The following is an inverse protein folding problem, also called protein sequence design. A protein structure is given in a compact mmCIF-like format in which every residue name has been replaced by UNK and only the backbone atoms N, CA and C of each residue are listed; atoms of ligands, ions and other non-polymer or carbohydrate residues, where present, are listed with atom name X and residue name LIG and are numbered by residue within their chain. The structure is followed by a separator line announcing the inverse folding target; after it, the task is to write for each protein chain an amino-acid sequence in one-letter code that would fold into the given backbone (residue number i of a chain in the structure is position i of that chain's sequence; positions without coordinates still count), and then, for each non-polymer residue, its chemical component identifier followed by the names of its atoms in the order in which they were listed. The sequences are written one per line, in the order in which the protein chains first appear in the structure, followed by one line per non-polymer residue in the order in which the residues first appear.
data_IF_865162648751
#
_entry.id   IF_865162648751
#
_cell.length_a   1.000
_cell.length_b   1.000
_cell.length_c   1.000
_cell.angle_alpha   90.00
_cell.angle_beta   90.00
_cell.angle_gamma   90.00
#
_symmetry.space_group_name_H-M   'P 1'
#
loop_
_entity.id
_entity.type
_entity.pdbx_description
1 polymer ?
#
# COMPACT_ATOMS: atom_id res chain seq x y z
N UNK A 1 16.19 -30.37 5.29
CA UNK A 1 14.72 -30.60 4.21
C UNK A 1 13.75 -30.83 5.08
N UNK A 2 13.08 -30.42 5.10
CA UNK A 2 11.59 -31.05 6.44
C UNK A 2 10.91 -31.81 5.84
N UNK A 3 10.59 -33.19 6.48
CA UNK A 3 10.20 -34.13 6.33
C UNK A 3 8.32 -33.78 6.12
N UNK A 4 7.70 -34.42 5.06
CA UNK A 4 6.30 -34.18 4.49
C UNK A 4 5.65 -34.63 6.47
N UNK A 5 4.18 -33.77 7.04
CA UNK A 5 3.91 -33.97 7.82
C UNK A 5 3.32 -35.45 8.16
N UNK A 6 2.45 -35.89 6.91
CA UNK A 6 1.95 -36.89 6.58
C UNK A 6 2.83 -37.90 6.50
N UNK A 7 4.00 -38.03 6.42
CA UNK A 7 4.92 -39.04 6.50
C UNK A 7 4.87 -40.15 7.04
N UNK A 8 4.25 -41.69 6.61
CA UNK A 8 4.47 -42.51 7.51
C UNK A 8 5.36 -43.17 8.13
N UNK A 9 6.77 -43.10 7.74
CA UNK A 9 7.97 -43.15 8.31
C UNK A 9 8.84 -41.91 8.34
N UNK A 10 9.30 -41.83 9.36
CA UNK A 10 10.60 -40.69 9.35
C UNK A 10 11.83 -41.32 8.69
N UNK A 11 12.79 -40.71 8.74
CA UNK A 11 14.70 -41.45 8.15
C UNK A 11 14.78 -42.43 9.44
N UNK A 12 14.60 -41.65 10.71
CA UNK A 12 14.99 -42.93 11.62
C UNK A 12 13.96 -44.41 11.76
N UNK A 13 12.54 -44.16 11.18
CA UNK A 13 11.65 -44.90 10.97
C UNK A 13 12.11 -46.35 9.98
N UNK A 14 12.48 -45.70 8.93
CA UNK A 14 13.37 -46.01 7.33
C UNK A 14 14.77 -46.91 7.89
N UNK A 15 15.18 -46.24 8.43
CA UNK A 15 17.02 -46.91 9.22
C UNK A 15 16.36 -48.55 10.14
N UNK A 16 15.61 -48.00 10.95
CA UNK A 16 14.76 -49.34 11.86
C UNK A 16 14.40 -50.45 11.07
N UNK A 17 13.76 -50.04 9.99
CA UNK A 17 12.92 -50.70 9.36
C UNK A 17 14.19 -52.12 8.24
N UNK A 18 15.06 -51.19 8.04
CA UNK A 18 16.23 -52.08 7.41
C UNK A 18 16.95 -52.91 8.26
N UNK A 19 17.32 -51.99 9.81
CA UNK A 19 17.99 -52.52 10.62
C UNK A 19 17.29 -54.12 11.31
N UNK A 20 16.16 -54.23 11.17
CA UNK A 20 15.55 -55.35 11.73
C UNK A 20 15.34 -56.58 10.48
N UNK A 21 15.34 -55.84 9.21
CA UNK A 21 15.82 -56.52 8.17
C UNK A 21 17.46 -57.00 8.08
N UNK A 22 18.17 -56.32 8.43
CA UNK A 22 19.57 -57.14 8.59
C UNK A 22 20.00 -57.63 10.04
N UNK A 23 18.99 -57.60 10.77
CA UNK A 23 18.91 -58.60 12.12
C UNK A 23 18.04 -59.88 11.50
N UNK A 24 17.52 -60.62 10.25
CA UNK A 24 17.12 -61.35 10.22
C UNK A 24 15.54 -61.92 9.84
N UNK A 25 14.75 -60.31 10.40
CA UNK A 25 13.50 -60.08 10.22
C UNK A 25 12.88 -60.70 8.98
N UNK A 26 11.89 -61.49 8.22
CA UNK A 26 11.26 -60.93 7.26
C UNK A 26 10.88 -59.99 6.74
N UNK A 27 11.42 -59.83 5.35
CA UNK A 27 10.27 -58.62 5.24
C UNK A 27 9.09 -58.18 5.37
N UNK A 28 8.13 -59.34 5.19
CA UNK A 28 6.97 -58.82 4.71
C UNK A 28 6.54 -58.48 7.13
N UNK A 29 7.07 -58.52 7.48
CA UNK A 29 7.00 -58.83 8.95
C UNK A 29 7.37 -57.01 9.41
N UNK A 30 8.56 -56.86 8.96
CA UNK A 30 8.95 -55.57 9.11
C UNK A 30 8.61 -54.35 8.49
N UNK A 31 7.79 -55.06 7.35
CA UNK A 31 7.10 -53.90 6.68
C UNK A 31 5.49 -53.38 7.53
N UNK A 32 4.93 -54.97 7.77
CA UNK A 32 3.80 -54.68 8.78
C UNK A 32 4.26 -53.89 10.00
N UNK A 33 5.16 -54.32 10.41
CA UNK A 33 5.36 -53.48 11.89
C UNK A 33 5.53 -52.33 12.05
N UNK A 34 6.10 -51.54 10.39
CA UNK A 34 6.72 -50.15 10.32
C UNK A 34 5.16 -49.76 9.65
N UNK A 35 3.70 -50.03 9.46
CA UNK A 35 2.31 -49.65 8.66
C UNK A 35 3.12 -49.31 7.39
N UNK A 36 3.47 -50.35 6.53
CA UNK A 36 3.87 -50.33 4.94
C UNK A 36 3.87 -50.95 4.47
N UNK A 37 3.82 -50.76 3.06
CA UNK A 37 3.60 -52.24 1.75
C UNK A 37 5.07 -52.67 1.65
N UNK A 38 4.98 -53.86 1.69
CA UNK A 38 6.13 -54.38 1.22
C UNK A 38 7.04 -54.00 0.42
N UNK A 39 6.57 -53.34 -0.61
CA UNK A 39 7.00 -52.47 -1.98
C UNK A 39 7.78 -51.41 -1.44
N UNK A 40 7.32 -50.19 -0.12
CA UNK A 40 8.05 -49.86 0.20
C UNK A 40 8.98 -50.51 1.09
N UNK A 41 9.03 -51.37 1.66
CA UNK A 41 10.27 -51.64 2.83
C UNK A 41 11.22 -52.29 1.46
N UNK A 42 11.05 -52.84 0.48
CA UNK A 42 12.01 -53.25 -0.61
C UNK A 42 12.48 -51.69 -0.86
N UNK A 43 11.90 -50.87 -1.38
CA UNK A 43 12.53 -49.40 -1.73
C UNK A 43 13.97 -49.19 -1.03
N UNK A 44 13.50 -48.76 0.53
CA UNK A 44 14.26 -48.71 1.49
C UNK A 44 15.08 -49.51 1.62
N UNK A 45 14.96 -50.63 1.58
CA UNK A 45 16.10 -51.88 1.47
C UNK A 45 17.28 -51.59 0.59
N UNK A 46 17.03 -51.20 -0.60
CA UNK A 46 17.67 -51.26 -1.96
C UNK A 46 18.32 -49.65 -1.81
N UNK A 47 17.18 -48.73 -0.97
CA UNK A 47 18.33 -47.43 -1.02
C UNK A 47 19.32 -47.36 0.10
N UNK A 48 19.11 -48.67 1.48
CA UNK A 48 19.97 -48.75 2.34
C UNK A 48 21.24 -49.50 1.70
N UNK A 49 21.48 -50.85 0.89
CA UNK A 49 22.07 -51.54 0.26
C UNK A 49 23.24 -50.66 -0.45
N UNK A 50 22.41 -49.65 -1.32
CA UNK A 50 23.59 -48.59 -1.75
C UNK A 50 24.04 -47.40 -1.32
N UNK A 51 24.07 -47.42 0.15
CA UNK A 51 24.59 -46.09 1.26
C UNK A 51 23.58 -44.67 0.95
N UNK A 52 22.84 -44.92 0.38
CA UNK A 52 21.60 -43.63 -0.19
C UNK A 52 21.01 -43.25 1.08
N UNK A 53 21.56 -41.71 1.53
CA UNK A 53 20.46 -41.35 2.66
C UNK A 53 19.42 -41.56 2.94
N UNK A 54 18.54 -41.96 4.12
CA UNK A 54 17.17 -41.88 4.16
C UNK A 54 16.28 -40.90 4.42
N UNK A 55 16.47 -39.72 3.88
CA UNK A 55 16.20 -38.54 3.90
C UNK A 55 15.27 -38.67 2.66
N UNK A 56 14.27 -37.46 2.49
CA UNK A 56 13.04 -37.90 1.30
C UNK A 56 14.15 -36.62 0.66
N UNK A 57 13.68 -37.76 -0.80
CA UNK A 57 14.72 -36.91 -2.36
C UNK A 57 13.86 -35.98 -2.57
N UNK A 58 14.41 -34.82 -2.96
CA UNK A 58 13.82 -33.18 -3.31
C UNK A 58 13.55 -33.74 -4.79
N UNK A 59 11.37 -33.57 -4.46
CA UNK A 59 10.69 -33.57 -6.17
C UNK A 59 10.96 -32.21 -7.11
N UNK A 60 11.81 -31.94 -7.09
CA UNK A 60 12.36 -30.83 -8.32
C UNK A 60 12.78 -31.59 -8.90
N UNK A 61 12.05 -31.19 -10.50
CA UNK A 61 12.42 -31.72 -11.62
C UNK A 61 14.11 -31.61 -12.11
N UNK A 62 15.02 -32.26 -11.98
CA UNK A 62 16.28 -32.36 -12.84
C UNK A 62 16.40 -31.46 -14.12
N UNK A 63 15.37 -31.50 -14.90
CA UNK A 63 15.74 -30.92 -16.03
C UNK A 63 14.07 -29.96 -15.82
N UNK A 64 14.21 -28.47 -15.96
CA UNK A 64 13.06 -27.79 -16.08
C UNK A 64 12.99 -27.23 -17.53
N UNK A 65 12.39 -28.11 -18.04
CA UNK A 65 11.72 -27.67 -19.73
C UNK A 65 11.87 -26.22 -20.05
N UNK A 66 11.06 -25.50 -19.27
CA UNK A 66 10.70 -24.26 -19.30
C UNK A 66 11.60 -23.11 -18.40
N UNK A 67 12.48 -23.38 -17.79
CA UNK A 67 13.70 -22.26 -17.63
C UNK A 67 14.68 -21.91 -18.93
N UNK A 68 14.56 -20.20 -18.58
CA UNK A 68 15.13 -19.67 -19.86
C UNK A 68 16.77 -19.99 -19.65
N UNK A 69 17.02 -20.43 -21.28
CA UNK A 69 18.43 -20.87 -21.28
C UNK A 69 19.38 -19.91 -20.65
N UNK A 70 20.57 -19.99 -20.36
CA UNK A 70 21.81 -19.02 -19.29
C UNK A 70 21.86 -18.07 -20.69
N UNK A 71 22.22 -18.42 -21.84
CA UNK A 71 22.53 -17.09 -22.42
C UNK A 71 21.46 -16.08 -22.94
N UNK A 72 20.47 -16.72 -23.01
CA UNK A 72 19.32 -15.71 -22.92
C UNK A 72 19.19 -14.80 -21.73
N UNK A 73 19.60 -15.49 -20.80
CA UNK A 73 19.31 -14.76 -19.25
C UNK A 73 20.56 -13.92 -19.34
N UNK A 74 21.31 -13.73 -20.05
CA UNK A 74 23.07 -13.23 -19.97
C UNK A 74 22.88 -12.14 -20.79
N UNK A 75 22.71 -12.07 -22.10
CA UNK A 75 21.84 -11.28 -23.07
C UNK A 75 20.63 -10.32 -22.43
N UNK A 76 19.44 -10.91 -21.74
CA UNK A 76 18.76 -9.82 -20.82
C UNK A 76 19.58 -8.83 -20.18
N UNK A 77 20.25 -9.58 -18.98
CA UNK A 77 21.31 -9.01 -17.83
C UNK A 77 21.90 -7.64 -18.61
N UNK A 78 22.18 -8.34 -19.60
CA UNK A 78 23.93 -6.88 -20.66
C UNK A 78 23.16 -6.46 -21.31
N UNK A 79 21.48 -6.12 -22.06
CA UNK A 79 21.07 -5.19 -22.70
C UNK A 79 20.27 -4.25 -21.43
N UNK A 80 20.14 -5.00 -20.30
CA UNK A 80 19.24 -3.98 -19.24
C UNK A 80 20.75 -3.76 -18.78
N UNK A 81 21.63 -3.27 -18.65
CA UNK A 81 23.04 -2.94 -17.83
C UNK A 81 23.31 -1.89 -18.37
N UNK A 82 23.56 -2.25 -19.90
CA UNK A 82 24.04 -1.50 -21.31
C UNK A 82 23.19 -0.20 -21.21
N UNK A 83 21.73 -1.06 -22.01
CA UNK A 83 20.72 0.20 -22.36
C UNK A 83 19.76 0.81 -21.32
N UNK A 84 19.42 0.37 -20.47
CA UNK A 84 18.60 0.61 -19.29
C UNK A 84 17.29 1.12 -19.61
N UNK A 85 17.04 -0.48 -20.01
CA UNK A 85 15.73 -0.38 -20.89
C UNK A 85 14.38 -1.09 -20.11
N UNK A 86 13.32 -0.78 -20.32
CA UNK A 86 12.07 -1.38 -19.38
C UNK A 86 11.98 -2.62 -19.80
N UNK A 87 11.44 -3.71 -19.10
CA UNK A 87 10.78 -5.13 -19.16
C UNK A 87 10.06 -5.30 -20.98
N UNK A 88 9.58 -4.17 -21.21
CA UNK A 88 8.84 -4.67 -22.50
C UNK A 88 9.94 -4.11 -23.87
N UNK A 89 10.90 -3.04 -23.89
CA UNK A 89 11.67 -2.81 -24.47
C UNK A 89 12.73 -3.72 -24.58
N UNK A 90 13.25 -4.24 -23.42
CA UNK A 90 14.12 -5.85 -23.28
C UNK A 90 13.74 -6.88 -24.56
N UNK A 91 12.18 -6.83 -23.92
CA UNK A 91 11.38 -8.13 -24.86
C UNK A 91 11.63 -7.31 -26.40
N UNK A 92 11.72 -6.59 -27.29
CA UNK A 92 11.74 -5.71 -28.24
C UNK A 92 13.27 -6.05 -28.80
N UNK A 93 14.41 -5.92 -28.07
CA UNK A 93 15.71 -5.93 -27.79
C UNK A 93 16.70 -7.23 -28.08
N UNK A 94 16.12 -8.22 -26.94
CA UNK A 94 16.78 -9.75 -26.84
C UNK A 94 15.64 -10.79 -27.23
N UNK A 95 14.47 -10.40 -28.01
CA UNK A 95 13.49 -11.53 -28.30
C UNK A 95 12.94 -12.46 -26.93
N UNK A 96 13.13 -11.85 -25.93
CA UNK A 96 12.70 -12.89 -24.82
C UNK A 96 11.34 -12.44 -23.99
N UNK A 97 10.35 -12.74 -24.10
CA UNK A 97 9.33 -12.58 -23.62
C UNK A 97 9.37 -11.20 -22.21
N UNK A 98 8.79 -10.15 -22.43
CA UNK A 98 8.86 -8.98 -21.11
C UNK A 98 8.94 -9.31 -20.05
N UNK A 99 7.75 -10.32 -19.69
CA UNK A 99 7.14 -10.87 -18.20
C UNK A 99 8.63 -11.82 -17.76
N UNK A 100 9.32 -12.40 -18.58
CA UNK A 100 10.52 -13.53 -18.29
C UNK A 100 11.31 -12.25 -18.25
N UNK A 101 11.80 -11.91 -18.80
CA UNK A 101 12.72 -9.98 -18.87
C UNK A 101 12.58 -9.79 -17.50
N UNK A 102 10.95 -8.93 -17.23
CA UNK A 102 11.16 -8.74 -15.68
C UNK A 102 11.16 -10.03 -14.37
N UNK A 103 11.28 -11.11 -14.72
CA UNK A 103 11.69 -12.06 -13.96
C UNK A 103 13.43 -12.17 -13.64
N UNK A 104 14.16 -11.99 -14.90
CA UNK A 104 15.42 -12.04 -15.09
C UNK A 104 16.28 -10.88 -14.07
N UNK A 105 15.45 -9.97 -14.23
CA UNK A 105 15.99 -8.62 -13.87
C UNK A 105 15.64 -8.68 -12.16
N UNK A 106 14.66 -9.15 -11.81
CA UNK A 106 14.57 -9.64 -10.54
C UNK A 106 15.27 -10.42 -9.84
N UNK A 107 15.69 -11.70 -10.66
CA UNK A 107 15.87 -13.12 -10.15
C UNK A 107 17.60 -12.30 -9.78
N UNK A 108 18.04 -11.50 -11.08
CA UNK A 108 19.88 -11.01 -10.90
C UNK A 108 19.85 -10.20 -9.92
N UNK A 109 18.74 -9.48 -9.15
CA UNK A 109 19.13 -8.45 -8.73
C UNK A 109 19.35 -7.15 -8.81
N UNK A 110 19.12 -6.92 -10.13
CA UNK A 110 19.47 -5.93 -11.10
C UNK A 110 18.66 -4.81 -10.85
N UNK A 111 18.51 -3.41 -10.10
CA UNK A 111 18.62 -2.29 -9.60
C UNK A 111 17.09 -1.76 -10.87
N UNK A 112 16.46 -1.13 -9.78
CA UNK A 112 15.56 -0.32 -10.58
C UNK A 112 15.53 1.03 -11.24
N UNK A 113 14.82 1.02 -12.81
CA UNK A 113 15.35 2.65 -13.59
C UNK A 113 15.27 3.20 -12.78
N UNK A 114 14.27 3.79 -11.96
CA UNK A 114 13.92 4.80 -10.84
C UNK A 114 14.99 5.00 -9.91
N UNK A 115 15.96 4.17 -9.71
CA UNK A 115 17.16 3.70 -8.68
C UNK A 115 18.54 4.13 -9.71
N UNK A 116 18.43 4.64 -10.96
CA UNK A 116 19.96 5.04 -11.49
C UNK A 116 19.83 5.90 -12.15
N UNK A 117 20.94 6.80 -11.94
CA UNK A 117 20.78 7.97 -12.77
C UNK A 117 20.81 7.50 -14.33
N UNK A 118 19.99 7.98 -15.14
CA UNK A 118 20.15 7.74 -16.86
C UNK A 118 21.49 8.37 -17.51
N UNK A 119 22.05 9.55 -16.72
CA UNK A 119 22.92 9.97 -17.80
C UNK A 119 24.24 9.17 -16.98
N UNK A 120 24.48 9.16 -15.68
CA UNK A 120 25.50 8.91 -15.65
C UNK A 120 25.84 7.26 -15.35
N UNK A 121 24.73 7.07 -15.13
CA UNK A 121 24.71 5.43 -15.06
C UNK A 121 24.50 4.62 -13.80
N UNK A 122 24.86 5.78 -12.75
CA UNK A 122 25.17 5.53 -11.18
C UNK A 122 23.58 5.22 -10.53
N UNK A 123 23.90 4.36 -9.97
CA UNK A 123 23.05 4.15 -8.79
C UNK A 123 23.15 5.38 -7.66
N UNK A 124 21.63 5.98 -7.66
CA UNK A 124 21.25 7.35 -6.85
C UNK A 124 21.44 6.79 -5.32
N UNK A 125 22.35 7.18 -4.70
CA UNK A 125 22.10 7.17 -3.29
C UNK A 125 20.49 7.41 -2.60
N UNK A 126 19.75 6.76 -2.75
CA UNK A 126 18.64 6.34 -2.01
C UNK A 126 19.36 6.69 -0.22
N UNK A 127 19.55 7.51 0.12
CA UNK A 127 19.40 7.58 1.54
C UNK A 127 18.65 6.79 2.30
N UNK A 128 18.85 6.29 3.53
CA UNK A 128 18.12 5.26 3.78
C UNK A 128 17.44 6.04 4.24
N UNK A 129 15.81 5.45 3.10
CA UNK A 129 14.40 5.60 3.38
C UNK A 129 13.92 5.29 5.00
N UNK A 130 14.56 5.47 6.18
CA UNK A 130 13.98 5.30 7.24
C UNK A 130 12.87 6.65 6.57
N UNK A 131 11.89 5.91 6.25
CA UNK A 131 10.32 6.29 6.07
C UNK A 131 10.26 6.16 7.48
N UNK A 132 10.58 7.36 8.29
CA UNK A 132 10.31 7.39 9.77
C UNK A 132 8.85 8.03 9.52
N UNK A 133 8.19 7.01 10.07
CA UNK A 133 6.99 7.33 10.20
C UNK A 133 6.30 8.09 11.35
N UNK A 134 6.76 9.45 11.45
CA UNK A 134 6.21 10.34 12.47
C UNK A 134 4.85 10.54 12.74
N UNK A 135 4.28 10.46 13.80
CA UNK A 135 3.00 10.38 14.27
C UNK A 135 3.03 11.64 15.07
N UNK A 136 2.56 12.51 15.28
CA UNK A 136 2.43 13.32 16.54
C UNK A 136 1.45 12.52 17.87
N UNK A 137 1.72 12.97 19.04
CA UNK A 137 2.08 12.13 20.21
C UNK A 137 0.00 12.29 20.90
N UNK A 138 -0.46 13.97 20.17
CA UNK A 138 -1.41 14.13 20.36
C UNK A 138 -2.75 14.88 19.53
N UNK A 139 -3.93 14.38 19.36
CA UNK A 139 -4.92 15.30 18.61
C UNK A 139 -5.06 17.12 19.18
N UNK A 140 -4.31 17.50 17.35
CA UNK A 140 -4.30 18.57 17.41
C UNK A 140 -2.81 19.16 17.68
N UNK A 141 -1.84 18.56 17.39
CA UNK A 141 -0.57 18.99 17.43
C UNK A 141 -0.23 19.71 16.10
N UNK A 142 -0.52 19.08 15.30
CA UNK A 142 -0.40 18.95 13.65
C UNK A 142 -1.69 18.92 12.93
N UNK A 143 -2.23 19.97 12.19
CA UNK A 143 -3.09 19.41 11.12
C UNK A 143 -2.83 19.65 9.57
N UNK A 144 -2.61 18.31 8.94
CA UNK A 144 -2.68 18.71 7.60
C UNK A 144 -3.83 18.98 6.57
N UNK A 145 -3.08 20.15 5.65
CA UNK A 145 -4.52 20.89 4.87
C UNK A 145 -3.92 20.51 3.87
N UNK A 146 -4.40 20.61 2.20
CA UNK A 146 -4.49 20.40 1.21
C UNK A 146 -5.75 21.06 0.67
N UNK A 147 -5.58 20.91 -0.65
CA UNK A 147 -6.99 21.30 -1.96
C UNK A 147 -6.50 20.68 -3.00
N UNK A 148 -7.52 20.10 -3.86
CA UNK A 148 -7.42 19.37 -4.70
C UNK A 148 -8.76 19.39 -6.12
N UNK A 149 -8.13 19.96 -7.13
CA UNK A 149 -9.42 20.38 -8.22
C UNK A 149 -9.62 18.85 -8.46
N UNK A 150 -11.35 19.23 -8.42
CA UNK A 150 -11.78 17.71 -9.00
C UNK A 150 -12.62 18.13 -9.96
N UNK A 151 -12.91 17.51 -11.16
CA UNK A 151 -13.90 17.74 -12.13
C UNK A 151 -15.57 18.03 -11.96
N UNK A 152 -16.07 19.01 -12.09
CA UNK A 152 -17.40 18.88 -11.95
C UNK A 152 -18.22 18.33 -12.28
N UNK A 153 -19.58 17.58 -12.30
CA UNK A 153 -20.33 16.48 -12.81
C UNK A 153 -21.25 17.39 -13.57
N UNK A 154 -21.28 17.13 -14.55
CA UNK A 154 -22.76 17.47 -15.59
C UNK A 154 -23.97 17.30 -15.21
N UNK A 155 -24.89 18.09 -15.29
CA UNK A 155 -25.94 17.79 -15.12
C UNK A 155 -26.89 17.11 -15.56
N UNK A 156 -27.29 15.96 -14.95
CA UNK A 156 -28.04 14.63 -15.83
C UNK A 156 -26.93 13.54 -15.15
N UNK A 157 -25.41 13.82 -14.80
CA UNK A 157 -24.09 12.82 -15.00
C UNK A 157 -23.54 12.97 -15.74
N UNK A 158 -22.39 12.39 -15.92
CA UNK A 158 -21.47 12.46 -16.54
C UNK A 158 -21.24 10.86 -17.41
N UNK A 159 -20.01 10.35 -18.38
CA UNK A 159 -19.99 8.99 -18.31
C UNK A 159 -20.24 8.04 -18.48
N UNK A 160 -20.40 8.14 -16.81
CA UNK A 160 -20.49 6.73 -15.72
C UNK A 160 -21.82 6.25 -15.62
N UNK A 161 -22.67 7.61 -15.58
CA UNK A 161 -24.02 7.30 -15.17
C UNK A 161 -24.88 7.50 -17.19
N UNK A 162 -24.24 7.98 -17.72
CA UNK A 162 -25.03 7.77 -19.39
C UNK A 162 -24.13 6.88 -20.26
N UNK A 163 -23.24 6.51 -19.80
CA UNK A 163 -22.13 5.57 -20.80
C UNK A 163 -20.90 6.34 -21.32
N UNK A 164 -20.19 5.38 -22.40
CA UNK A 164 -19.35 6.36 -22.87
C UNK A 164 -19.76 6.69 -23.69
N UNK A 165 -19.58 8.30 -24.04
CA UNK A 165 -19.88 9.08 -25.70
C UNK A 165 -21.05 10.07 -25.32
N UNK A 166 -21.62 9.78 -24.21
CA UNK A 166 -23.01 10.53 -23.59
C UNK A 166 -22.12 11.40 -22.38
N UNK A 167 -22.98 12.16 -22.76
CA UNK A 167 -22.14 13.85 -21.37
C UNK A 167 -20.94 14.60 -21.81
N UNK A 168 -21.20 15.64 -22.51
CA UNK A 168 -20.40 16.67 -22.29
C UNK A 168 -19.79 17.13 -21.33
N UNK A 169 -18.18 16.62 -21.50
CA UNK A 169 -17.75 17.64 -20.49
C UNK A 169 -17.53 19.13 -20.55
N UNK A 170 -18.26 19.66 -21.63
CA UNK A 170 -17.65 21.17 -22.18
C UNK A 170 -18.78 22.01 -21.09
N UNK A 171 -18.10 22.92 -20.50
CA UNK A 171 -18.63 24.09 -19.91
C UNK A 171 -18.99 23.42 -18.07
N UNK A 172 -18.78 21.94 -17.89
CA UNK A 172 -19.05 21.91 -15.87
C UNK A 172 -17.94 22.46 -15.28
N UNK A 173 -16.27 22.48 -15.88
CA UNK A 173 -15.59 23.30 -14.54
C UNK A 173 -15.18 22.54 -14.21
N UNK A 174 -14.58 22.43 -12.78
CA UNK A 174 -13.98 22.09 -11.66
C UNK A 174 -14.49 22.99 -10.27
N UNK A 175 -14.09 22.14 -9.10
CA UNK A 175 -14.60 22.59 -8.11
C UNK A 175 -13.16 22.63 -6.81
N UNK A 176 -13.00 22.25 -6.25
CA UNK A 176 -11.68 22.53 -5.23
C UNK A 176 -12.64 21.90 -4.11
N UNK A 177 -11.93 20.51 -3.64
CA UNK A 177 -12.26 19.83 -2.33
C UNK A 177 -11.08 20.18 -1.36
N UNK A 178 -11.37 21.16 -0.47
CA UNK A 178 -10.72 21.29 1.00
C UNK A 178 -10.94 19.98 1.70
N UNK A 179 -9.54 19.69 2.30
CA UNK A 179 -9.61 18.90 3.73
C UNK A 179 -8.01 19.26 4.70
N UNK A 180 -9.04 19.05 5.69
CA UNK A 180 -8.03 19.04 6.95
C UNK A 180 -7.93 17.82 7.52
N UNK A 181 -7.03 17.23 7.92
CA UNK A 181 -6.58 15.69 8.98
C UNK A 181 -5.81 16.05 9.70
N UNK A 182 -6.36 15.55 10.93
CA UNK A 182 -5.09 15.76 12.53
C UNK A 182 -4.10 14.21 12.27
N UNK A 183 -2.84 14.80 12.32
CA UNK A 183 -1.63 13.95 12.28
C UNK A 183 -1.68 12.65 13.63
N UNK A 184 -2.57 12.69 14.89
CA UNK A 184 -2.87 11.95 15.78
C UNK A 184 -3.62 10.72 15.20
N UNK A 185 -4.71 11.91 15.23
CA UNK A 185 -6.19 11.01 15.41
C UNK A 185 -6.92 10.76 14.54
N UNK A 186 -6.37 11.17 13.00
CA UNK A 186 -6.84 11.08 11.72
C UNK A 186 -7.80 11.70 11.16
N UNK A 187 -8.59 12.29 12.75
CA UNK A 187 -10.06 12.83 12.06
C UNK A 187 -10.08 13.65 11.09
N UNK A 188 -10.74 13.89 9.74
CA UNK A 188 -11.00 14.72 8.75
C UNK A 188 -12.11 15.54 8.81
N UNK A 189 -11.97 16.75 8.46
CA UNK A 189 -12.67 17.87 7.72
C UNK A 189 -12.79 18.05 6.27
N UNK A 190 -13.98 18.06 5.82
CA UNK A 190 -13.70 18.26 4.06
C UNK A 190 -14.90 18.98 3.64
N UNK A 191 -14.56 20.05 2.87
CA UNK A 191 -15.52 20.66 2.14
C UNK A 191 -15.28 20.49 0.29
N UNK A 192 -16.45 20.69 -0.14
CA UNK A 192 -15.68 21.39 -1.55
C UNK A 192 -16.91 22.23 -1.98
N UNK A 193 -15.60 23.07 -2.62
CA UNK A 193 -15.40 24.48 -2.56
C UNK A 193 -15.57 25.06 -4.31
N UNK A 194 -16.28 26.21 -4.48
CA UNK A 194 -16.23 26.54 -5.75
C UNK A 194 -14.78 26.81 -6.21
N UNK A 195 -13.88 27.54 -5.61
CA UNK A 195 -12.51 27.57 -5.54
C UNK A 195 -11.13 27.50 -4.81
N UNK A 196 -10.13 27.80 -4.94
CA UNK A 196 -8.86 27.77 -3.91
C UNK A 196 -8.52 28.96 -3.75
N UNK A 197 -8.99 30.07 -3.98
CA UNK A 197 -8.33 31.44 -3.92
C UNK A 197 -8.36 31.36 -1.88
N UNK A 198 -7.69 32.74 -2.06
CA UNK A 198 -7.47 32.98 -0.10
C UNK A 198 -8.24 33.34 0.51
N UNK A 199 -9.35 33.91 -0.06
CA UNK A 199 -10.78 34.55 0.69
C UNK A 199 -11.47 33.04 0.96
N UNK A 200 -11.67 32.14 -0.24
CA UNK A 200 -12.25 30.80 0.15
C UNK A 200 -11.15 29.70 0.89
N UNK A 201 -10.70 29.92 1.09
CA UNK A 201 -9.23 28.87 1.50
C UNK A 201 -9.20 29.71 3.05
N UNK A 202 -9.34 30.86 3.48
CA UNK A 202 -9.48 31.14 5.08
C UNK A 202 -10.86 31.01 5.52
N UNK A 203 -11.95 31.36 4.93
CA UNK A 203 -13.32 30.33 5.37
C UNK A 203 -13.06 29.38 5.41
N UNK A 204 -12.66 28.48 4.80
CA UNK A 204 -12.27 27.00 5.48
C UNK A 204 -11.71 26.77 6.36
N UNK A 205 -10.30 26.99 6.23
CA UNK A 205 -9.65 26.94 7.62
C UNK A 205 -10.08 27.40 8.84
N UNK A 206 -11.36 28.88 9.03
CA UNK A 206 -11.40 29.14 10.15
C UNK A 206 -13.15 27.70 10.38
N UNK A 207 -13.66 27.47 9.59
CA UNK A 207 -14.74 26.02 9.95
C UNK A 207 -14.03 25.16 10.62
N UNK A 208 -13.00 24.56 9.67
CA UNK A 208 -11.59 23.66 10.30
C UNK A 208 -11.71 23.34 11.49
N UNK A 209 -11.00 25.02 11.97
CA UNK A 209 -10.91 25.18 13.34
C UNK A 209 -12.06 25.05 14.21
N UNK A 210 -12.95 25.81 13.72
CA UNK A 210 -14.33 25.46 14.74
C UNK A 210 -14.82 24.00 14.94
N UNK A 211 -14.93 23.66 13.88
CA UNK A 211 -14.39 22.04 13.85
C UNK A 211 -14.03 21.02 14.95
N UNK A 212 -12.88 21.58 14.85
CA UNK A 212 -11.99 20.74 15.81
C UNK A 212 -11.84 21.21 17.34
N UNK A 213 -12.24 22.74 17.53
CA UNK A 213 -12.72 23.04 18.83
C UNK A 213 -14.07 22.51 19.27
N UNK A 214 -15.03 22.26 18.77
CA UNK A 214 -15.70 21.90 18.93
C UNK A 214 -15.80 19.93 19.13
N UNK A 215 -14.99 19.69 19.12
CA UNK A 215 -14.03 17.97 19.48
C UNK A 215 -13.69 18.16 20.93
N UNK A 216 -12.99 19.58 21.19
CA UNK A 216 -12.36 19.74 22.01
C UNK A 216 -10.52 19.58 22.12
N UNK A 217 -10.47 19.35 20.82
CA UNK A 217 -9.23 19.54 20.03
C UNK A 217 -8.16 20.70 19.81
N UNK A 218 -7.27 21.01 20.57
CA UNK A 218 -6.69 22.89 20.45
C UNK A 218 -5.50 22.64 19.60
N UNK A 219 -5.78 22.97 18.09
CA UNK A 219 -4.69 23.38 17.32
C UNK A 219 -3.73 24.03 17.23
N UNK A 220 -2.48 23.22 17.76
CA UNK A 220 -1.14 23.94 17.56
C UNK A 220 -0.26 24.27 16.44
N UNK A 221 -0.87 23.74 15.54
CA UNK A 221 0.01 23.79 14.65
C UNK A 221 -0.97 23.25 12.96
N UNK A 222 -0.22 23.89 12.03
CA UNK A 222 -1.05 23.97 10.71
C UNK A 222 -0.12 23.31 9.49
N UNK A 223 0.03 22.58 8.89
CA UNK A 223 0.85 22.02 7.61
C UNK A 223 0.40 22.06 6.55
N UNK A 224 0.26 22.97 5.75
CA UNK A 224 -0.09 23.42 4.28
C UNK A 224 1.45 22.77 3.50
N UNK A 225 0.96 22.77 1.82
CA UNK A 225 1.62 22.83 0.26
C UNK A 225 2.37 24.49 0.31
N UNK A 226 3.05 24.86 -0.39
CA UNK A 226 3.48 26.01 -1.21
C UNK A 226 2.40 26.71 -1.64
N UNK A 227 1.49 26.35 -1.66
CA UNK A 227 0.06 27.07 -2.52
C UNK A 227 0.15 28.65 -2.41
N UNK A 228 -0.64 29.42 -3.56
CA UNK A 228 -0.22 30.66 -2.90
C UNK A 228 -0.99 31.23 -1.98
N UNK A 229 -2.73 30.60 -2.06
CA UNK A 229 -3.44 30.96 -1.25
C UNK A 229 -3.08 30.83 0.44
N UNK A 230 -2.33 29.48 0.63
CA UNK A 230 -1.29 29.56 1.95
C UNK A 230 -0.26 30.32 2.49
N UNK A 231 0.20 31.02 1.23
CA UNK A 231 1.38 31.95 1.40
C UNK A 231 0.68 33.23 1.41
N UNK A 232 -0.57 33.35 1.30
CA UNK A 232 -0.87 34.67 1.49
C UNK A 232 -0.92 34.98 2.70
N UNK A 233 -0.92 37.02 2.66
CA UNK A 233 -1.03 37.26 3.99
C UNK A 233 -2.23 36.87 4.93
N UNK A 234 -2.87 36.68 4.43
CA UNK A 234 -4.61 36.87 5.48
C UNK A 234 -4.33 36.09 5.53
N UNK A 235 -4.04 34.66 5.21
CA UNK A 235 -4.19 32.94 5.65
C UNK A 235 -3.28 32.83 6.92
N UNK A 236 -1.62 33.32 6.80
CA UNK A 236 -1.31 33.85 7.72
C UNK A 236 -1.51 34.60 9.00
N UNK A 237 -1.87 35.37 8.96
CA UNK A 237 -2.48 36.40 9.95
C UNK A 237 -3.19 36.08 10.66
N UNK A 238 -4.70 34.92 9.77
CA UNK A 238 -5.67 34.19 10.27
C UNK A 238 -5.03 32.91 11.58
N UNK A 239 -4.68 32.64 11.30
CA UNK A 239 -3.16 31.41 12.24
C UNK A 239 -2.73 32.48 13.30
N UNK A 240 -2.01 33.60 13.24
CA UNK A 240 -1.20 34.01 13.59
C UNK A 240 -1.78 34.61 15.38
N UNK A 241 -3.31 35.36 14.29
CA UNK A 241 -4.01 35.29 15.30
C UNK A 241 -4.80 34.47 16.58
N UNK A 242 -5.09 33.86 16.08
CA UNK A 242 -5.25 32.43 17.25
C UNK A 242 -3.76 31.93 18.30
N UNK A 243 -2.86 31.97 17.80
CA UNK A 243 -1.46 31.47 18.12
C UNK A 243 -1.27 30.34 17.77
N UNK A 244 -1.28 29.85 16.39
CA UNK A 244 -1.28 28.64 15.83
C UNK A 244 -0.02 28.79 14.70
N UNK A 245 0.68 27.71 15.04
CA UNK A 245 2.31 27.51 14.04
C UNK A 245 1.74 27.15 12.49
N UNK A 246 2.27 27.90 11.72
CA UNK A 246 2.11 27.59 10.34
C UNK A 246 3.02 26.89 9.85
N UNK A 247 3.35 25.73 9.36
CA UNK A 247 4.48 24.85 8.85
C UNK A 247 4.03 24.62 7.02
N UNK A 248 5.26 25.41 6.40
CA UNK A 248 4.91 24.71 5.08
C UNK A 248 6.24 23.43 4.87
N UNK A 249 5.53 22.35 3.67
CA UNK A 249 6.20 21.42 3.19
C UNK A 249 7.55 22.02 2.56
N UNK A 250 8.54 21.19 2.75
CA UNK A 250 10.01 21.84 1.93
C UNK A 250 9.64 21.24 0.58
N UNK A 251 10.43 21.91 -0.62
CA UNK A 251 9.75 21.92 -1.54
C UNK A 251 10.84 20.60 -2.53
N UNK A 252 9.72 19.68 -3.09
CA UNK A 252 10.01 18.63 -2.94
C UNK A 252 9.97 17.68 -2.73
N UNK A 253 9.13 17.54 -1.64
CA UNK A 253 9.35 17.14 -0.30
C UNK A 253 7.81 16.34 0.06
N UNK A 254 6.87 16.35 -1.09
CA UNK A 254 5.12 16.28 -0.99
C UNK A 254 5.17 14.93 0.24
N UNK A 255 6.22 14.03 0.57
CA UNK A 255 5.79 13.21 1.81
C UNK A 255 5.27 13.43 2.81
N UNK A 256 5.84 14.67 2.62
CA UNK A 256 5.41 15.41 4.53
C UNK A 256 3.99 15.70 4.60
N UNK A 257 3.44 16.34 3.48
CA UNK A 257 1.62 16.45 3.83
C UNK A 257 0.91 14.54 3.15
N UNK A 258 2.13 13.62 3.82
CA UNK A 258 1.38 11.82 3.66
C UNK A 258 0.13 11.95 4.42
N UNK A 259 -0.33 12.67 5.11
CA UNK A 259 -1.51 12.25 5.80
C UNK A 259 -3.03 12.55 4.81
N UNK A 260 -2.77 13.86 4.33
CA UNK A 260 -3.77 14.24 3.59
C UNK A 260 -4.23 13.96 2.18
N UNK A 261 -2.72 13.57 1.34
CA UNK A 261 -2.44 12.90 0.57
C UNK A 261 -3.05 11.67 0.47
N UNK A 262 -2.89 10.89 1.56
CA UNK A 262 -3.90 9.20 1.99
C UNK A 262 -5.15 9.81 2.04
N UNK A 263 -5.59 10.39 2.92
CA UNK A 263 -7.28 11.20 2.97
C UNK A 263 -7.77 11.59 1.50
N UNK A 264 -7.64 11.97 0.81
CA UNK A 264 -7.56 12.50 -0.47
C UNK A 264 -7.70 11.79 -1.31
N UNK A 265 -6.66 10.47 -1.50
CA UNK A 265 -6.98 8.73 -1.87
C UNK A 265 -8.05 8.06 -1.02
N UNK A 266 -8.46 8.33 0.01
CA UNK A 266 -9.44 7.89 0.32
C UNK A 266 -11.32 8.49 -0.03
N UNK A 267 -11.10 9.41 -0.20
CA UNK A 267 -12.24 10.70 -0.65
C UNK A 267 -12.34 10.16 -1.66
N UNK A 268 -11.22 10.00 -3.26
CA UNK A 268 -11.36 9.91 -4.29
C UNK A 268 -11.98 8.48 -4.43
N UNK A 269 -11.72 7.16 -3.46
CA UNK A 269 -12.20 5.70 -4.34
C UNK A 269 -13.25 5.85 -3.43
N UNK A 270 -13.91 6.41 -2.03
CA UNK A 270 -14.84 5.77 -1.31
C UNK A 270 -15.58 7.10 -1.57
N UNK A 271 -15.67 8.37 -1.88
CA UNK A 271 -16.33 9.41 -2.13
C UNK A 271 -16.88 9.61 -3.62
N UNK A 272 -15.66 10.31 -4.33
CA UNK A 272 -15.67 11.05 -5.12
C UNK A 272 -16.17 10.21 -6.62
N UNK A 273 -15.45 8.61 -6.77
CA UNK A 273 -15.60 7.65 -7.43
C UNK A 273 -16.43 6.58 -7.00
N UNK A 274 -17.32 6.55 -5.76
CA UNK A 274 -18.13 5.53 -5.43
C UNK A 274 -19.21 4.99 -6.41
N UNK A 275 -19.95 5.89 -6.90
CA UNK A 275 -20.62 5.60 -7.45
C UNK A 275 -20.92 6.49 -8.76
N UNK A 276 -21.75 6.24 -9.82
CA UNK A 276 -22.40 7.30 -10.48
C UNK A 276 -23.30 8.35 -10.34
N UNK A 277 -22.59 9.49 -10.49
CA UNK A 277 -23.55 10.24 -9.32
C UNK A 277 -24.49 11.41 -10.62
N UNK A 278 -25.59 11.44 -10.31
CA UNK A 278 -26.72 12.19 -11.40
C UNK A 278 -26.23 13.61 -11.24
N UNK A 279 -25.07 14.43 -10.86
CA UNK A 279 -24.41 15.59 -10.78
C UNK A 279 -24.09 16.25 -9.77
N UNK A 280 -23.61 17.22 -9.89
CA UNK A 280 -22.42 17.92 -8.89
C UNK A 280 -23.07 18.17 -7.44
N UNK A 281 -24.77 18.80 -7.49
CA UNK A 281 -25.14 18.78 -6.09
C UNK A 281 -25.20 17.56 -5.37
N UNK A 282 -25.77 16.20 -6.02
CA UNK A 282 -25.89 15.27 -5.20
C UNK A 282 -24.31 14.84 -4.60
N UNK A 283 -23.08 14.46 -5.55
CA UNK A 283 -22.03 14.38 -4.99
C UNK A 283 -21.64 15.64 -3.84
N UNK A 284 -21.59 16.44 -3.53
CA UNK A 284 -21.20 17.58 -2.67
C UNK A 284 -22.19 17.37 -1.27
N UNK A 285 -23.34 17.20 -1.94
CA UNK A 285 -24.31 16.42 -0.40
C UNK A 285 -24.01 15.27 0.35
N UNK A 286 -23.37 13.74 -0.45
CA UNK A 286 -23.30 13.17 0.10
C UNK A 286 -21.87 13.21 0.73
N UNK A 287 -20.97 14.13 0.61
CA UNK A 287 -19.50 14.24 1.09
C UNK A 287 -19.81 14.83 2.60
N UNK A 288 -20.61 15.43 3.30
CA UNK A 288 -21.10 15.85 4.96
C UNK A 288 -21.14 14.03 5.50
N UNK A 289 -22.10 13.14 4.67
CA UNK A 289 -22.16 11.59 5.38
C UNK A 289 -21.25 11.16 5.33
N UNK A 290 -20.54 11.38 3.91
CA UNK A 290 -19.10 10.40 4.20
C UNK A 290 -18.16 10.82 4.92
N UNK A 291 -17.97 12.10 5.44
CA UNK A 291 -16.51 12.71 6.06
C UNK A 291 -17.35 12.05 7.75
N UNK A 292 -18.23 12.60 8.28
CA UNK A 292 -19.13 11.93 9.65
C UNK A 292 -18.72 9.94 9.78
N UNK A 293 -19.41 8.93 8.98
CA UNK A 293 -18.78 7.66 8.70
C UNK A 293 -17.21 7.54 8.69
N UNK A 294 -16.47 8.52 7.94
CA UNK A 294 -14.99 8.09 7.91
C UNK A 294 -14.64 8.34 9.29
N UNK A 295 -15.10 9.31 10.18
CA UNK A 295 -15.11 9.79 11.50
C UNK A 295 -15.32 9.07 12.52
N UNK A 296 -16.11 8.72 12.19
CA UNK A 296 -17.33 7.61 13.29
C UNK A 296 -17.22 6.25 13.07
N UNK A 297 -17.14 5.59 12.20
CA UNK A 297 -17.41 4.54 11.82
C UNK A 297 -16.44 3.74 11.05
N UNK A 298 -15.35 4.15 10.32
CA UNK A 298 -14.79 3.78 9.52
C UNK A 298 -13.64 2.96 9.68
N UNK A 299 -13.12 1.85 10.19
CA UNK A 299 -12.13 1.44 10.28
C UNK A 299 -10.93 1.77 9.88
N UNK A 300 -9.76 2.01 10.26
CA UNK A 300 -8.36 2.65 10.36
C UNK A 300 -7.37 1.79 10.75
N UNK A 301 -6.83 1.31 9.83
CA UNK A 301 -5.39 1.17 10.14
C UNK A 301 -4.11 1.33 11.08
N UNK A 302 -3.83 2.77 11.13
CA UNK A 302 -3.38 3.61 12.07
C UNK A 302 -3.59 4.03 13.54
N UNK A 303 -5.11 3.57 13.59
CA UNK A 303 -6.26 3.46 14.76
C UNK A 303 -6.31 2.51 15.19
N UNK A 304 -5.72 1.39 14.84
CA UNK A 304 -5.52 -0.41 16.09
C UNK A 304 -6.72 -1.10 14.57
N UNK A 305 -7.64 -0.49 14.22
CA UNK A 305 -8.68 -1.25 13.41
C UNK A 305 -10.22 0.02 13.92
N UNK A 306 -9.77 0.76 14.87
CA UNK A 306 -10.90 1.72 15.01
C UNK A 306 -10.84 2.44 14.28
N UNK A 307 -12.46 3.35 14.31
CA UNK A 307 -12.48 4.93 13.59
C UNK A 307 -11.53 5.61 14.39
N UNK A 308 -11.66 6.74 13.26
CA UNK A 308 -10.45 8.13 13.65
C UNK A 308 -10.97 9.21 14.86
N UNK A 309 -12.20 8.87 15.37
CA UNK A 309 -12.42 9.49 16.80
C UNK A 309 -12.39 8.89 17.77
N UNK A 310 -11.96 7.31 17.73
CA UNK A 310 -11.72 6.48 18.86
C UNK A 310 -10.36 7.36 20.07
N UNK A 311 -9.52 7.81 18.94
CA UNK A 311 -8.85 8.72 19.75
C UNK A 311 -8.62 9.80 20.24
N UNK A 312 -9.72 10.86 20.16
CA UNK A 312 -9.97 11.78 20.64
C UNK A 312 -11.12 11.50 21.81
N UNK A 313 -11.90 10.74 21.65
CA UNK A 313 -12.95 9.89 22.61
C UNK A 313 -12.31 9.66 24.05
N UNK A 314 -11.03 8.67 23.31
CA UNK A 314 -10.11 8.50 24.68
C UNK A 314 -9.12 9.33 25.26
N UNK A 315 -8.87 10.29 25.00
CA UNK A 315 -8.37 11.37 25.43
C UNK A 315 -9.07 12.40 26.31
N UNK A 316 -10.53 12.74 25.87
CA UNK A 316 -11.09 13.97 26.42
C UNK A 316 -12.09 13.11 27.32
N UNK A 317 -12.57 11.76 27.13
CA UNK A 317 -13.41 11.11 28.56
C UNK A 317 -15.18 11.93 28.17
N UNK A 318 -15.80 12.85 27.72
CA UNK A 318 -16.58 13.83 27.56
C UNK A 318 -17.61 12.90 27.24
N UNK A 319 -17.68 11.61 26.64
CA UNK A 319 -18.54 10.80 26.35
C UNK A 319 -19.21 9.86 26.89
N UNK A 320 -18.49 9.46 28.28
CA UNK A 320 -18.72 8.52 29.07
C UNK A 320 -19.92 8.64 30.09
N UNK A 321 -20.76 10.46 30.04
CA UNK A 321 -21.92 10.55 30.88
C UNK A 321 -23.14 10.81 30.25
N UNK A 322 -23.02 10.53 28.64
CA UNK A 322 -24.46 10.54 28.17
C UNK A 322 -25.26 8.90 28.12
N UNK A 323 -25.17 8.04 29.02
CA UNK A 323 -26.04 6.62 28.93
C UNK A 323 -26.81 6.81 29.71
#
# INVERSE_FOLDING_TARGET
MSQHPNARLTPRGRALLCERVGGGMRIADAAAMAGVSRQTAHKWLARARRGEPMTDRGCRPRRLARLTPPEAEARVAEARTRLLLAPLALSAETGVPARTCARIVARRGLPRLDDIDRVTGELRARGPVTRVRYERERPGELIHVDVKKVPRIPEGGGHRALGRGCGSRRGAGTSCLHVAVDDNSRVAYAEQLPDERKGTTCAFMERALAFYKGLGVTVERVMTDNGPAYRSGEFNALLEARGIGHKYTRPFSPWQNGKVERMNRTLAREWQYARAWEGEDARAEALASFIERYNWDRPHSACGGLPPMSRIVGVNNVLAHNT
#
